data_IF_300654378790
#
_entry.id   IF_300654378790
#
_cell.length_a   1.000
_cell.length_b   1.000
_cell.length_c   1.000
_cell.angle_alpha   90.00
_cell.angle_beta   90.00
_cell.angle_gamma   90.00
#
_symmetry.space_group_name_H-M   'P 1'
#
loop_
_entity.id
_entity.type
_entity.pdbx_description
1 polymer ?
#
# COMPACT_ATOMS: atom_id res chain seq x y z
N UNK A 1 -4.43 -2.75 2.55
CA UNK A 1 -4.94 -3.86 3.08
C UNK A 1 -6.48 -3.69 3.38
N UNK A 2 -7.08 -2.89 3.67
CA UNK A 2 -8.62 -2.66 3.86
C UNK A 2 -9.47 -2.64 2.47
N UNK A 3 -8.89 -1.95 1.71
CA UNK A 3 -9.23 -2.01 0.41
C UNK A 3 -9.20 -3.45 0.00
N UNK A 4 -8.16 -4.16 0.01
CA UNK A 4 -7.85 -5.21 -0.70
C UNK A 4 -9.07 -6.22 -0.20
N UNK A 5 -9.03 -6.21 1.16
CA UNK A 5 -10.23 -6.89 2.04
C UNK A 5 -11.63 -6.47 1.74
N UNK A 6 -11.86 -5.47 1.36
CA UNK A 6 -13.23 -4.78 0.80
C UNK A 6 -13.89 -5.76 -0.34
N UNK A 7 -12.77 -5.66 -1.16
CA UNK A 7 -12.77 -6.34 -2.55
C UNK A 7 -12.77 -7.73 -2.56
N UNK A 8 -12.30 -8.50 -2.05
CA UNK A 8 -12.31 -9.83 -2.14
C UNK A 8 -13.68 -10.26 -1.34
N UNK A 9 -14.61 -9.69 -1.01
CA UNK A 9 -15.71 -10.07 0.09
C UNK A 9 -17.05 -9.23 -0.79
N UNK A 10 -16.61 -7.84 -1.28
CA UNK A 10 -17.60 -7.19 -1.97
C UNK A 10 -17.40 -6.68 -3.08
N UNK A 11 -16.50 -7.30 -3.81
CA UNK A 11 -16.45 -7.19 -5.28
C UNK A 11 -17.00 -7.87 -6.48
N UNK A 12 -16.73 -7.73 -7.93
CA UNK A 12 -17.63 -8.62 -8.59
C UNK A 12 -17.32 -10.20 -8.53
N UNK A 13 -15.96 -10.34 -7.86
CA UNK A 13 -15.93 -12.07 -7.63
C UNK A 13 -15.74 -12.24 -6.13
N UNK A 14 -16.55 -11.57 -5.52
CA UNK A 14 -16.58 -11.57 -4.26
C UNK A 14 -16.53 -13.40 -3.74
N UNK A 15 -15.57 -13.38 -2.52
CA UNK A 15 -15.57 -14.98 -1.89
C UNK A 15 -17.01 -14.85 -0.83
N UNK A 16 -17.20 -16.38 -0.57
CA UNK A 16 -18.29 -16.65 0.77
C UNK A 16 -17.50 -16.17 1.86
N UNK A 17 -18.35 -15.92 2.63
CA UNK A 17 -17.96 -14.76 3.68
C UNK A 17 -17.69 -16.06 4.63
N UNK A 18 -16.74 -16.80 4.62
CA UNK A 18 -16.36 -18.33 5.71
C UNK A 18 -15.35 -17.99 6.24
N UNK A 19 -15.32 -18.23 7.55
CA UNK A 19 -13.99 -18.46 8.75
C UNK A 19 -13.12 -18.56 7.63
N UNK A 20 -12.07 -19.66 7.11
CA UNK A 20 -11.33 -20.36 6.21
C UNK A 20 -11.12 -19.13 5.53
N UNK A 21 -12.19 -18.67 4.25
CA UNK A 21 -11.38 -17.76 3.76
C UNK A 21 -11.16 -16.09 4.29
N UNK A 22 -11.71 -15.67 5.38
CA UNK A 22 -11.28 -14.53 5.74
C UNK A 22 -9.85 -14.68 6.49
N UNK A 23 -9.80 -15.85 7.35
CA UNK A 23 -8.63 -16.01 7.59
C UNK A 23 -7.46 -16.11 6.63
N UNK A 24 -7.91 -16.86 5.50
CA UNK A 24 -6.59 -16.88 4.66
C UNK A 24 -6.56 -15.60 3.43
N UNK A 25 -7.59 -14.46 3.27
CA UNK A 25 -6.96 -13.25 3.06
C UNK A 25 -6.88 -12.30 4.24
N UNK A 26 -7.04 -12.36 5.39
CA UNK A 26 -5.71 -12.03 6.46
C UNK A 26 -4.79 -12.64 6.21
N UNK A 27 -4.50 -13.58 6.10
CA UNK A 27 -2.63 -14.53 6.06
C UNK A 27 -2.29 -14.01 4.73
N UNK A 28 -2.97 -13.74 3.80
CA UNK A 28 -2.13 -13.05 2.59
C UNK A 28 -1.94 -11.63 2.71
N UNK A 29 -2.74 -11.05 3.30
CA UNK A 29 -2.63 -9.71 3.35
C UNK A 29 -1.00 -9.43 3.93
N UNK A 30 -1.68 -10.23 5.19
CA UNK A 30 -0.47 -9.88 6.64
C UNK A 30 0.99 -10.43 5.64
N UNK A 31 1.35 -11.45 4.91
CA UNK A 31 2.47 -11.83 4.68
C UNK A 31 3.07 -10.55 3.33
N UNK A 32 2.04 -10.66 2.79
CA UNK A 32 2.53 -9.84 1.41
C UNK A 32 3.59 -8.29 1.97
N UNK A 33 2.51 -7.68 3.28
CA UNK A 33 2.94 -6.50 3.69
C UNK A 33 4.43 -7.20 4.02
N UNK A 34 4.75 -8.06 4.97
CA UNK A 34 5.63 -8.21 5.72
C UNK A 34 6.57 -8.75 4.70
N UNK A 35 6.12 -9.31 3.64
CA UNK A 35 7.74 -9.77 2.76
C UNK A 35 7.96 -8.72 1.94
N UNK A 36 7.01 -7.86 1.07
CA UNK A 36 7.68 -7.13 0.25
C UNK A 36 7.71 -5.68 0.97
N UNK A 37 6.65 -4.95 1.85
CA UNK A 37 7.46 -3.61 2.73
C UNK A 37 7.66 -3.98 3.63
N UNK A 38 8.29 -5.05 4.60
CA UNK A 38 9.19 -4.87 5.82
C UNK A 38 10.29 -5.28 5.40
N UNK A 39 9.95 -6.74 4.77
CA UNK A 39 12.30 -7.33 4.69
C UNK A 39 12.16 -7.00 3.00
N UNK A 40 11.74 -6.69 1.95
CA UNK A 40 11.98 -6.32 0.79
C UNK A 40 12.22 -4.47 0.72
N UNK A 41 11.23 -3.92 1.14
CA UNK A 41 11.65 -2.56 1.14
C UNK A 41 12.62 -1.96 2.31
N UNK A 42 12.08 -1.87 3.15
CA UNK A 42 12.27 -1.41 4.80
C UNK A 42 13.99 -2.29 4.90
N UNK A 43 13.98 -3.81 4.95
CA UNK A 43 15.60 -4.37 5.21
C UNK A 43 16.08 -4.02 4.08
N UNK A 44 15.92 -4.43 3.04
CA UNK A 44 17.11 -4.30 1.84
C UNK A 44 17.20 -3.21 1.10
N UNK A 45 15.96 -2.85 0.41
CA UNK A 45 15.53 -1.31 -0.71
C UNK A 45 16.63 0.07 0.02
N UNK A 46 16.37 0.22 1.35
CA UNK A 46 16.12 1.37 1.77
C UNK A 46 18.08 1.24 2.56
N UNK A 47 18.50 0.17 2.73
CA UNK A 47 20.16 0.40 2.76
C UNK A 47 20.71 0.83 1.75
N UNK A 48 20.40 0.76 0.76
CA UNK A 48 20.95 1.19 -0.69
C UNK A 48 21.08 2.66 -0.99
N UNK A 49 21.73 3.84 -0.51
CA UNK A 49 21.69 5.08 -0.99
C UNK A 49 23.01 5.14 -2.05
N UNK A 50 22.60 6.47 -3.00
CA UNK A 50 23.95 6.61 -3.66
C UNK A 50 23.53 8.75 -3.27
N UNK A 51 24.90 8.60 -2.79
CA UNK A 51 24.83 9.86 -2.05
C UNK A 51 23.92 10.59 -1.38
N UNK A 52 23.60 9.75 -0.39
CA UNK A 52 21.71 10.34 0.11
C UNK A 52 20.73 10.07 -0.71
N UNK A 53 20.44 9.88 -1.77
CA UNK A 53 19.69 9.54 -2.41
C UNK A 53 19.10 8.15 -2.46
N UNK A 54 18.28 8.08 -2.37
CA UNK A 54 17.41 6.21 -1.97
C UNK A 54 16.11 6.07 -3.39
N UNK A 55 15.97 4.94 -3.24
CA UNK A 55 14.56 4.63 -4.40
C UNK A 55 15.02 4.22 -6.07
N UNK A 56 14.11 4.05 -6.69
CA UNK A 56 14.63 2.91 -7.66
C UNK A 56 15.39 3.20 -8.55
N UNK A 57 15.64 5.05 -8.70
CA UNK A 57 16.39 5.44 -9.49
C UNK A 57 18.01 5.38 -8.97
N UNK A 58 18.45 5.51 -8.08
CA UNK A 58 19.51 5.67 -7.34
C UNK A 58 19.83 4.00 -7.35
N UNK A 59 18.89 3.46 -6.88
CA UNK A 59 19.19 1.32 -6.67
C UNK A 59 19.86 1.18 -9.13
N UNK A 60 18.92 1.90 -9.67
CA UNK A 60 19.13 1.47 -10.69
C UNK A 60 20.64 2.16 -11.42
N UNK A 61 21.06 3.54 -10.51
CA UNK A 61 22.41 4.53 -10.88
C UNK A 61 23.50 3.15 -9.86
N UNK A 62 23.50 2.75 -8.77
CA UNK A 62 24.39 1.68 -8.70
C UNK A 62 24.19 0.64 -9.28
N UNK A 63 23.05 -0.12 -9.64
CA UNK A 63 23.03 -1.03 -10.74
C UNK A 63 23.88 -1.02 -11.98
N UNK A 64 24.08 0.17 -12.44
CA UNK A 64 24.63 0.59 -14.09
C UNK A 64 26.46 0.06 -13.27
N UNK A 65 26.49 1.15 -12.07
CA UNK A 65 28.02 1.03 -11.83
C UNK A 65 28.82 -0.34 -12.38
N UNK A 66 28.01 -0.94 -11.10
CA UNK A 66 28.56 -2.90 -11.02
C UNK A 66 28.38 -3.33 -12.59
N UNK A 67 27.73 -3.08 -13.15
CA UNK A 67 27.43 -3.56 -14.99
C UNK A 67 28.02 -3.37 -15.56
N UNK A 68 28.77 -1.88 -15.67
CA UNK A 68 29.69 -1.37 -16.61
C UNK A 68 30.31 -1.87 -17.42
N UNK A 69 30.90 -2.93 -17.29
CA UNK A 69 31.70 -4.00 -17.94
C UNK A 69 30.81 -5.09 -18.79
N UNK A 70 29.73 -4.82 -18.89
CA UNK A 70 28.86 -6.10 -19.21
C UNK A 70 27.69 -4.91 -19.81
N UNK A 71 27.97 -4.76 -21.18
CA UNK A 71 26.82 -3.69 -22.15
C UNK A 71 25.61 -4.41 -22.03
N UNK A 72 25.22 -5.64 -22.33
CA UNK A 72 24.16 -6.50 -22.79
C UNK A 72 23.45 -6.59 -20.76
N UNK A 73 24.03 -6.26 -19.98
CA UNK A 73 23.62 -6.51 -18.19
C UNK A 73 23.06 -4.96 -18.01
N UNK A 74 24.10 -4.18 -18.63
CA UNK A 74 23.76 -2.46 -18.54
C UNK A 74 22.39 -2.28 -18.79
N UNK A 75 22.65 -2.46 -19.85
CA UNK A 75 21.28 -1.92 -20.77
C UNK A 75 19.64 -2.75 -20.50
N UNK A 76 20.06 -3.81 -20.01
CA UNK A 76 18.82 -4.47 -19.31
C UNK A 76 18.30 -3.61 -18.10
N UNK A 77 19.58 -3.68 -17.43
CA UNK A 77 19.28 -2.68 -16.24
C UNK A 77 18.56 -1.08 -16.21
N UNK A 78 19.34 -0.62 -17.34
CA UNK A 78 18.30 0.93 -17.19
C UNK A 78 17.00 0.56 -18.42
N UNK A 79 16.90 -0.49 -18.52
CA UNK A 79 15.48 -0.62 -19.04
C UNK A 79 14.34 -0.81 -18.24
N UNK A 80 14.93 -1.74 -17.37
CA UNK A 80 14.60 -2.11 -15.86
C UNK A 80 14.05 -0.98 -14.47
N UNK A 81 14.97 -0.11 -14.75
CA UNK A 81 15.07 1.08 -14.26
C UNK A 81 14.02 2.13 -14.72
N UNK A 82 13.83 2.33 -16.43
CA UNK A 82 13.31 2.85 -16.96
C UNK A 82 11.58 2.48 -16.56
N UNK A 83 11.50 1.34 -16.87
CA UNK A 83 10.16 0.87 -16.20
C UNK A 83 9.79 1.06 -14.81
N UNK A 84 10.52 0.27 -13.86
CA UNK A 84 10.26 0.36 -12.64
C UNK A 84 10.32 1.98 -12.01
N UNK A 85 10.52 2.80 -12.88
CA UNK A 85 10.62 4.67 -12.51
C UNK A 85 8.77 4.94 -13.01
N UNK A 86 8.32 4.04 -14.20
CA UNK A 86 7.31 4.37 -14.90
C UNK A 86 6.06 3.97 -14.23
N UNK A 87 6.17 2.73 -13.68
CA UNK A 87 5.45 2.47 -12.51
C UNK A 87 5.24 2.71 -10.95
N UNK A 88 6.09 3.77 -10.84
CA UNK A 88 6.65 4.49 -9.87
C UNK A 88 5.39 5.61 -10.06
N UNK A 89 5.42 6.31 -11.19
CA UNK A 89 4.46 7.39 -11.56
C UNK A 89 3.26 7.42 -11.93
N UNK A 90 3.03 5.86 -12.42
CA UNK A 90 1.63 5.47 -12.12
C UNK A 90 1.30 5.35 -10.70
N UNK A 91 1.84 4.67 -9.82
CA UNK A 91 1.27 4.58 -8.76
C UNK A 91 1.37 5.90 -7.89
N UNK A 92 2.17 7.05 -7.93
CA UNK A 92 2.13 8.43 -7.45
C UNK A 92 0.97 9.09 -7.90
N UNK A 93 0.34 8.51 -9.01
CA UNK A 93 -1.53 9.14 -9.30
C UNK A 93 -2.49 8.32 -8.86
N UNK A 94 -2.45 7.26 -8.83
CA UNK A 94 -3.55 5.98 -8.73
C UNK A 94 -3.52 6.16 -7.03
N UNK A 95 -2.27 6.09 -5.88
CA UNK A 95 -2.42 5.75 -4.96
C UNK A 95 -3.32 7.00 -3.94
N UNK A 96 -2.62 8.26 -4.34
CA UNK A 96 -3.77 9.49 -3.44
C UNK A 96 -5.19 9.27 -3.73
N UNK A 97 -5.53 9.34 -5.51
CA UNK A 97 -7.01 9.10 -5.80
C UNK A 97 -7.73 8.03 -4.90
N UNK A 98 -7.30 6.60 -4.54
CA UNK A 98 -8.05 5.85 -4.05
C UNK A 98 -8.22 6.14 -2.99
N UNK A 99 -6.96 6.74 -2.15
CA UNK A 99 -6.77 7.14 -0.55
C UNK A 99 -8.24 8.46 -0.74
N UNK A 100 -7.82 8.95 -1.38
CA UNK A 100 -8.97 10.23 -0.92
C UNK A 100 -10.22 9.66 -1.15
N UNK A 101 -10.45 8.98 -2.17
CA UNK A 101 -11.80 8.17 -2.79
C UNK A 101 -12.45 7.75 -1.19
N UNK A 102 -11.24 6.38 -0.97
CA UNK A 102 -11.90 5.61 0.49
C UNK A 102 -12.23 6.38 1.42
N UNK A 103 -11.38 7.74 1.72
CA UNK A 103 -11.70 7.94 3.19
C UNK A 103 -13.40 8.99 2.78
N UNK A 104 -13.89 9.53 1.65
CA UNK A 104 -14.65 9.99 1.46
C UNK A 104 -16.02 9.53 1.36
N UNK A 105 -15.85 7.91 1.00
CA UNK A 105 -16.56 7.07 0.67
C UNK A 105 -17.20 6.57 2.21
N UNK A 106 -15.80 6.35 3.66
CA UNK A 106 -15.89 6.27 4.53
C UNK A 106 -17.08 7.28 5.23
N UNK A 107 -17.53 8.67 4.72
CA UNK A 107 -18.29 9.75 5.40
C UNK A 107 -20.14 8.83 4.71
N UNK A 108 -20.27 8.85 3.51
CA UNK A 108 -21.04 7.99 2.99
C UNK A 108 -21.68 6.90 4.07
N UNK A 109 -21.03 5.97 4.53
CA UNK A 109 -21.61 4.90 5.83
C UNK A 109 -22.05 6.02 6.92
N UNK A 110 -21.26 6.83 7.62
CA UNK A 110 -22.20 7.80 8.74
C UNK A 110 -23.34 8.08 8.16
N UNK A 111 -23.25 9.14 6.70
CA UNK A 111 -24.28 9.68 6.50
C UNK A 111 -24.97 9.44 4.78
N UNK A 112 -26.20 8.95 4.55
CA UNK A 112 -26.18 8.40 3.27
C UNK A 112 -26.86 9.79 2.28
N UNK A 113 -26.86 11.08 3.11
CA UNK A 113 -26.85 12.10 1.97
C UNK A 113 -25.69 12.63 1.63
N UNK A 114 -24.92 12.52 1.97
CA UNK A 114 -23.20 12.60 1.21
C UNK A 114 -23.02 11.61 -0.22
N UNK A 115 -23.70 10.74 -0.52
CA UNK A 115 -23.26 9.53 -1.61
C UNK A 115 -23.03 10.40 -2.39
N UNK A 116 -23.73 11.36 -3.35
CA UNK A 116 -24.15 12.47 -4.26
C UNK A 116 -22.89 13.29 -4.04
N UNK A 117 -22.36 13.31 -3.16
CA UNK A 117 -21.21 14.51 -3.16
C UNK A 117 -19.65 13.81 -2.55
N UNK A 118 -19.50 12.55 -3.12
CA UNK A 118 -18.55 11.58 -2.77
C UNK A 118 -17.69 12.00 -4.16
N UNK A 119 -18.01 11.69 -5.07
CA UNK A 119 -17.09 12.68 -6.74
C UNK A 119 -16.56 14.06 -6.29
N UNK A 120 -17.84 15.39 -6.06
CA UNK A 120 -17.19 16.42 -6.13
C UNK A 120 -16.08 16.71 -5.09
N UNK A 121 -16.12 16.08 -4.11
CA UNK A 121 -15.24 16.62 -2.61
C UNK A 121 -13.81 15.50 -2.67
N UNK A 122 -13.90 14.62 -3.63
CA UNK A 122 -12.43 13.96 -3.82
C UNK A 122 -12.13 14.50 -4.69
N UNK A 123 -12.63 15.02 -6.07
CA UNK A 123 -12.18 15.61 -6.61
C UNK A 123 -11.32 16.81 -6.52
N UNK A 124 -12.58 17.81 -5.09
CA UNK A 124 -12.20 19.03 -4.83
C UNK A 124 -10.62 18.96 -3.85
N UNK A 125 -10.94 18.14 -3.35
CA UNK A 125 -9.24 17.65 -2.20
C UNK A 125 -8.34 17.21 -2.92
N UNK A 126 -8.36 16.36 -4.16
CA UNK A 126 -7.32 15.78 -4.88
C UNK A 126 -7.08 17.08 -5.97
N UNK A 127 -7.38 18.07 -6.08
CA UNK A 127 -7.29 19.26 -6.98
C UNK A 127 -6.02 20.24 -5.90
N UNK A 128 -6.80 20.53 -4.53
CA UNK A 128 -6.14 20.94 -3.51
C UNK A 128 -4.99 20.52 -3.14
N UNK A 129 -4.70 19.39 -2.89
CA UNK A 129 -3.63 18.35 -2.73
C UNK A 129 -2.16 18.42 -3.61
N UNK A 130 -2.82 19.02 -4.67
CA UNK A 130 -1.39 18.50 -5.95
C UNK A 130 -1.27 20.27 -6.48
N UNK A 131 -1.99 21.14 -6.04
CA UNK A 131 -2.19 22.76 -6.03
C UNK A 131 -1.07 23.03 -4.75
N UNK A 132 -1.04 22.32 -3.56
CA UNK A 132 -0.22 22.64 -2.35
C UNK A 132 1.09 21.86 -2.84
N UNK A 133 0.87 20.51 -3.46
CA UNK A 133 2.27 19.80 -3.60
C UNK A 133 3.54 20.88 -4.31
N UNK A 134 3.02 21.97 -5.62
CA UNK A 134 4.10 22.54 -5.90
C UNK A 134 4.69 23.58 -5.15
N UNK A 135 4.60 23.96 -3.69
CA UNK A 135 5.38 24.50 -2.73
C UNK A 135 6.47 23.66 -1.77
N UNK A 136 6.39 22.21 -2.00
CA UNK A 136 7.00 21.68 -1.45
C UNK A 136 6.32 21.16 -0.03
N UNK A 137 6.88 19.69 0.05
CA UNK A 137 6.09 19.05 1.25
C UNK A 137 6.98 19.02 2.96
N UNK A 138 7.92 19.92 2.31
CA UNK A 138 8.94 20.18 4.03
C UNK A 138 7.83 20.57 5.45
N UNK A 139 6.90 21.88 4.83
CA UNK A 139 6.14 22.20 5.98
C UNK A 139 4.93 21.55 6.55
N UNK A 140 4.36 20.78 5.00
CA UNK A 140 3.29 19.92 5.45
C UNK A 140 3.48 18.50 5.89
N UNK A 141 5.23 18.34 5.66
CA UNK A 141 4.99 16.63 6.13
C UNK A 141 5.50 16.94 7.84
N UNK A 142 5.48 18.27 8.50
CA UNK A 142 5.54 18.64 10.23
C UNK A 142 4.24 18.17 10.50
N UNK A 143 2.95 18.02 9.97
CA UNK A 143 1.76 18.18 10.24
C UNK A 143 1.10 16.77 10.53
N UNK A 144 1.99 15.79 8.93
CA UNK A 144 1.65 14.28 8.84
C UNK A 144 2.54 13.63 9.48
N UNK A 145 3.21 13.65 10.61
CA UNK A 145 3.85 12.68 11.51
C UNK A 145 3.08 12.64 12.89
N UNK A 146 2.61 13.75 13.14
CA UNK A 146 1.85 13.45 14.63
C UNK A 146 0.13 13.08 14.04
N UNK A 147 -0.49 13.02 13.07
CA UNK A 147 -1.61 13.08 12.74
C UNK A 147 -1.79 11.56 12.39
N UNK A 148 -0.43 11.31 11.11
CA UNK A 148 -0.23 9.26 10.97
C UNK A 148 0.25 8.78 12.31
N UNK A 149 0.45 9.41 13.55
CA UNK A 149 1.24 8.25 14.43
C UNK A 149 -0.52 8.04 15.86
N UNK A 150 -1.25 9.18 15.67
CA UNK A 150 -2.05 9.28 16.08
C UNK A 150 -3.61 7.89 15.58
N UNK A 151 -3.23 8.17 14.16
CA UNK A 151 -4.19 7.07 13.35
C UNK A 151 -3.63 5.87 13.71
N UNK A 152 -2.16 5.87 13.48
CA UNK A 152 -1.69 4.29 14.13
C UNK A 152 -2.18 3.88 15.47
N UNK A 153 -2.05 4.57 16.54
CA UNK A 153 -2.18 4.11 17.49
C UNK A 153 -3.60 3.49 17.93
N UNK A 154 -4.77 4.95 17.24
CA UNK A 154 -6.05 4.65 17.44
C UNK A 154 -6.28 3.43 16.91
N UNK A 155 -5.86 2.56 15.80
CA UNK A 155 -6.15 1.15 14.72
C UNK A 155 -5.08 0.34 15.85
N UNK A 156 -4.17 0.58 16.25
CA UNK A 156 -3.69 -0.27 17.38
C UNK A 156 -4.92 -0.25 18.64
N UNK A 157 -5.30 0.96 19.36
CA UNK A 157 -6.37 0.15 20.16
C UNK A 157 -7.17 -0.37 19.92
N UNK A 158 -8.23 -0.31 18.80
CA UNK A 158 -9.46 -0.74 18.55
C UNK A 158 -8.78 -2.15 17.80
N UNK A 159 -7.87 -2.53 17.46
CA UNK A 159 -7.61 -3.56 16.56
C UNK A 159 -7.17 -4.76 17.66
N UNK A 160 -6.33 -4.37 18.94
CA UNK A 160 -5.95 -5.10 20.22
C UNK A 160 -7.19 -5.62 20.82
N UNK A 161 -8.40 -4.55 20.81
CA UNK A 161 -9.80 -4.93 21.46
C UNK A 161 -10.94 -5.77 20.54
N UNK A 162 -10.36 -5.33 19.59
CA UNK A 162 -11.30 -6.77 18.27
C UNK A 162 -10.62 -8.44 18.51
N UNK A 163 -9.55 -8.17 18.97
CA UNK A 163 -8.47 -9.61 18.52
C UNK A 163 -8.86 -10.13 20.31
N UNK A 164 -9.25 -9.23 21.32
CA UNK A 164 -9.05 -9.99 23.07
C UNK A 164 -10.57 -10.24 22.49
N UNK A 165 -11.53 -10.09 21.56
CA UNK A 165 -12.87 -10.53 21.71
C UNK A 165 -12.93 -11.79 20.88
N UNK A 166 -12.07 -11.70 19.76
CA UNK A 166 -12.26 -13.00 18.52
C UNK A 166 -10.88 -13.17 18.69
N UNK A 167 -10.21 -13.67 19.60
CA UNK A 167 -8.68 -14.64 19.48
C UNK A 167 -8.30 -15.24 17.96
N UNK A 168 -8.98 -15.79 17.39
CA UNK A 168 -9.11 -16.93 16.32
C UNK A 168 -8.29 -16.21 15.23
N UNK A 169 -8.55 -14.54 15.13
CA UNK A 169 -8.13 -14.06 13.98
C UNK A 169 -6.42 -14.36 14.08
N UNK A 170 -5.84 -14.41 15.52
CA UNK A 170 -4.53 -14.79 15.45
C UNK A 170 -3.92 -15.90 14.54
N UNK A 171 -4.35 -16.35 14.16
CA UNK A 171 -4.38 -17.40 13.21
C UNK A 171 -4.06 -17.50 11.80
N UNK A 172 -4.53 -16.45 11.65
CA UNK A 172 -4.03 -15.48 10.66
C UNK A 172 -2.44 -15.23 10.63
N UNK A 173 -1.63 -15.06 11.31
CA UNK A 173 -0.59 -14.81 11.44
C UNK A 173 0.51 -16.19 10.52
N UNK A 174 -0.17 -17.53 10.89
CA UNK A 174 0.04 -19.15 10.13
C UNK A 174 0.36 -18.65 8.40
N UNK A 175 1.58 -18.55 7.97
CA UNK A 175 1.39 -18.69 6.65
C UNK A 175 0.90 -19.68 5.76
N UNK A 176 0.64 -21.09 6.24
CA UNK A 176 -0.32 -22.23 5.68
C UNK A 176 -1.50 -21.35 5.19
N UNK A 177 -2.36 -20.56 5.60
CA UNK A 177 -3.53 -19.77 5.37
C UNK A 177 -3.39 -19.31 3.94
N UNK A 178 -2.35 -18.26 3.83
CA UNK A 178 -1.98 -17.80 2.42
C UNK A 178 -1.52 -18.69 1.59
N UNK A 179 -0.52 -19.39 1.73
CA UNK A 179 -0.09 -20.55 0.68
C UNK A 179 -1.16 -21.89 0.21
N UNK A 180 -2.27 -21.98 1.23
CA UNK A 180 -3.62 -22.65 1.06
C UNK A 180 -4.60 -22.39 -0.45
N UNK A 181 -4.68 -21.13 0.23
CA UNK A 181 -5.48 -19.89 -0.30
C UNK A 181 -4.80 -19.59 -1.99
N UNK A 182 -3.51 -19.33 -2.24
CA UNK A 182 -2.71 -19.57 -3.41
C UNK A 182 -2.80 -20.56 -4.45
N UNK A 183 -2.70 -21.75 -3.49
CA UNK A 183 -3.37 -23.12 -4.50
C UNK A 183 -4.19 -23.60 -4.63
N UNK A 184 -5.23 -22.92 -3.90
CA UNK A 184 -6.88 -23.38 -3.90
C UNK A 184 -7.63 -22.51 -5.26
N UNK A 185 -7.09 -21.37 -5.42
CA UNK A 185 -7.21 -19.85 -6.56
C UNK A 185 -6.16 -19.53 -7.13
N UNK A 186 -5.77 -20.14 -8.60
CA UNK A 186 -4.86 -19.94 -9.17
C UNK A 186 -5.39 -19.24 -10.16
N UNK A 187 -4.78 -17.83 -10.34
CA UNK A 187 -4.75 -16.97 -11.32
C UNK A 187 -5.01 -17.59 -12.53
#
# INVERSE_FOLDING_TARGET
PLYAFKEAFAGSHAMALTQGNVLATLSSLFWAVMLIISLKYVWIVLRFSNEGEGGVLALTALAQRVTRQRPTLALAVIIAGIFAAALFYGDAVITPAISVLSAIEGLSVATPAFEHWVMPITIGILIGLFLIQKHGTSSIGGLFGPVTVIWFLTLAVLGILSIVQNPVVLQAINPMYAVHFAVQHPL
#
